data_IF_910843186521
#
_entry.id   IF_910843186521
#
_cell.length_a   1.000
_cell.length_b   1.000
_cell.length_c   1.000
_cell.angle_alpha   90.00
_cell.angle_beta   90.00
_cell.angle_gamma   90.00
#
_symmetry.space_group_name_H-M   'P 1'
#
loop_
_entity.id
_entity.type
_entity.pdbx_description
1 polymer ?
#
# COMPACT_ATOMS: atom_id res chain seq x y z
N UNK A 1 -13.70 20.87 -7.14
CA UNK A 1 -15.88 20.73 -7.85
C UNK A 1 -15.52 20.15 -9.35
N UNK A 2 -16.54 19.23 -8.95
CA UNK A 2 -16.80 18.07 -10.17
C UNK A 2 -17.98 19.04 -10.92
N UNK A 3 -17.56 19.03 -11.82
CA UNK A 3 -18.45 19.90 -13.38
C UNK A 3 -20.27 19.20 -13.11
N UNK A 4 -21.30 19.81 -13.45
CA UNK A 4 -22.71 18.72 -13.54
C UNK A 4 -22.67 18.08 -14.11
N UNK A 5 -22.00 18.19 -15.49
CA UNK A 5 -21.71 16.90 -16.47
C UNK A 5 -21.01 16.04 -15.84
N UNK A 6 -20.03 15.70 -14.89
CA UNK A 6 -19.41 14.27 -14.49
C UNK A 6 -19.99 14.54 -13.51
N UNK A 7 -20.82 14.97 -12.51
CA UNK A 7 -21.62 14.69 -11.76
C UNK A 7 -22.61 13.64 -12.35
N UNK A 8 -23.56 13.86 -13.41
CA UNK A 8 -23.79 13.18 -14.08
C UNK A 8 -23.75 11.90 -14.81
N UNK A 9 -22.61 11.83 -14.84
CA UNK A 9 -21.78 10.65 -15.88
C UNK A 9 -21.74 9.73 -14.40
N UNK A 10 -21.25 10.77 -13.59
CA UNK A 10 -21.19 9.49 -11.98
C UNK A 10 -21.94 8.52 -11.71
N UNK A 11 -23.12 9.41 -11.66
CA UNK A 11 -24.22 8.92 -11.41
C UNK A 11 -24.78 8.21 -12.38
N UNK A 12 -24.72 8.33 -13.56
CA UNK A 12 -24.98 7.36 -14.35
C UNK A 12 -24.34 6.04 -14.66
N UNK A 13 -22.64 5.56 -14.04
CA UNK A 13 -21.94 4.90 -14.10
C UNK A 13 -22.52 3.79 -12.44
N UNK A 14 -22.72 4.63 -11.51
CA UNK A 14 -23.31 4.01 -10.53
C UNK A 14 -24.86 3.32 -10.57
N UNK A 15 -25.47 3.60 -11.69
CA UNK A 15 -27.17 3.15 -11.84
C UNK A 15 -26.74 1.64 -12.93
N UNK A 16 -25.73 2.33 -13.67
CA UNK A 16 -25.39 1.03 -14.46
C UNK A 16 -25.11 -0.13 -13.92
N UNK A 17 -24.23 0.34 -12.85
CA UNK A 17 -23.13 -0.91 -12.08
C UNK A 17 -24.06 -1.70 -10.95
N UNK A 18 -25.40 -1.11 -10.35
CA UNK A 18 -26.27 -1.43 -9.71
C UNK A 18 -27.36 -2.00 -10.12
N UNK A 19 -27.60 -1.79 -11.74
CA UNK A 19 -28.32 -2.97 -12.18
C UNK A 19 -27.68 -4.15 -12.96
N UNK A 20 -26.40 -4.33 -12.70
CA UNK A 20 -25.43 -4.89 -13.10
C UNK A 20 -25.52 -6.63 -11.89
N UNK A 21 -25.84 -5.65 -10.71
CA UNK A 21 -25.76 -6.71 -9.49
C UNK A 21 -24.76 -6.49 -9.01
N UNK A 22 -23.96 -5.34 -8.82
CA UNK A 22 -22.16 -4.85 -7.89
C UNK A 22 -22.92 -4.30 -6.93
N UNK A 23 -22.70 -4.72 -5.74
CA UNK A 23 -22.01 -4.24 -4.54
C UNK A 23 -21.80 -2.91 -4.46
N UNK A 24 -22.28 -2.11 -2.95
CA UNK A 24 -22.03 -0.45 -3.21
C UNK A 24 -19.94 -0.89 -2.86
N UNK A 25 -19.60 -1.73 -2.19
CA UNK A 25 -18.20 -2.26 -2.16
C UNK A 25 -17.63 -2.05 -3.29
N UNK A 26 -17.96 -2.86 -4.11
CA UNK A 26 -17.73 -2.97 -5.77
C UNK A 26 -17.48 -1.74 -6.78
N UNK A 27 -18.74 -0.89 -6.28
CA UNK A 27 -18.84 0.00 -6.92
C UNK A 27 -17.69 1.37 -6.82
N UNK A 28 -17.85 1.56 -5.32
CA UNK A 28 -16.57 2.24 -4.78
C UNK A 28 -15.46 2.16 -5.66
N UNK A 29 -15.22 0.52 -5.31
CA UNK A 29 -13.60 0.21 -5.54
C UNK A 29 -13.15 0.77 -7.33
N UNK A 30 -14.54 0.17 -7.87
CA UNK A 30 -14.47 0.55 -9.66
C UNK A 30 -14.26 2.18 -9.73
N UNK A 31 -15.27 2.59 -8.85
CA UNK A 31 -14.86 4.43 -8.76
C UNK A 31 -13.87 4.90 -8.48
N UNK A 32 -13.23 4.40 -7.73
CA UNK A 32 -11.66 4.68 -6.79
C UNK A 32 -10.48 4.44 -7.78
N UNK A 33 -11.10 3.35 -8.82
CA UNK A 33 -9.97 3.06 -9.45
C UNK A 33 -9.87 4.39 -10.83
N UNK A 34 -11.05 4.24 -11.34
CA UNK A 34 -11.04 4.89 -12.90
C UNK A 34 -11.18 6.57 -12.40
N UNK A 35 -11.27 7.01 -11.03
CA UNK A 35 -11.27 8.49 -10.18
C UNK A 35 -10.41 8.48 -8.95
N UNK A 36 -9.58 8.31 -8.70
CA UNK A 36 -8.69 8.08 -7.26
C UNK A 36 -8.70 9.57 -6.56
N UNK A 37 -8.92 10.76 -7.16
CA UNK A 37 -8.91 12.06 -6.17
C UNK A 37 -10.38 12.43 -6.18
N UNK A 38 -11.58 11.52 -6.69
CA UNK A 38 -12.61 11.85 -5.60
C UNK A 38 -13.32 11.18 -4.88
N UNK A 39 -14.25 12.11 -4.30
CA UNK A 39 -14.65 11.36 -2.96
C UNK A 39 -16.16 10.76 -3.47
N UNK A 40 -15.71 9.23 -3.20
CA UNK A 40 -17.31 8.25 -3.06
C UNK A 40 -17.29 8.03 -1.92
N UNK A 41 -16.87 8.24 -0.75
CA UNK A 41 -17.05 8.15 0.28
C UNK A 41 -19.04 7.68 0.66
N UNK A 42 -19.24 8.80 0.12
CA UNK A 42 -20.96 8.89 0.35
C UNK A 42 -21.71 7.35 -0.07
N UNK A 43 -21.14 6.70 -0.99
CA UNK A 43 -21.67 5.24 -1.47
C UNK A 43 -21.65 4.03 -0.23
N UNK A 44 -20.70 4.58 0.13
CA UNK A 44 -20.83 3.23 1.15
C UNK A 44 -21.33 3.40 2.53
N UNK A 45 -22.07 2.50 3.32
CA UNK A 45 -22.42 2.12 4.61
C UNK A 45 -21.33 2.85 5.43
N UNK A 46 -21.62 3.54 7.10
CA UNK A 46 -20.58 3.48 8.08
C UNK A 46 -19.87 2.46 8.46
N UNK A 47 -20.19 0.98 8.32
CA UNK A 47 -19.22 -0.14 8.26
C UNK A 47 -18.35 -0.34 7.10
N UNK A 48 -18.77 -0.52 6.10
CA UNK A 48 -17.95 -0.73 4.74
C UNK A 48 -16.92 0.88 4.81
N UNK A 49 -17.10 1.78 4.65
CA UNK A 49 -16.18 2.96 5.29
C UNK A 49 -15.09 2.51 6.19
N UNK A 50 -15.39 2.36 7.75
CA UNK A 50 -14.90 1.59 8.36
C UNK A 50 -13.54 0.65 8.35
N UNK A 51 -13.97 -0.17 7.40
CA UNK A 51 -13.14 -1.55 6.84
C UNK A 51 -12.16 -1.04 5.76
N UNK A 52 -12.74 -0.08 5.14
CA UNK A 52 -11.74 0.56 4.07
C UNK A 52 -10.62 1.54 4.72
N UNK A 53 -11.24 1.92 5.97
CA UNK A 53 -10.27 2.85 6.23
C UNK A 53 -9.20 2.29 6.99
N UNK A 54 -9.42 1.12 7.80
CA UNK A 54 -8.65 -0.02 8.10
C UNK A 54 -7.38 -0.62 7.47
N UNK A 55 -8.13 -1.14 6.31
CA UNK A 55 -7.08 -1.53 5.32
C UNK A 55 -6.36 -0.44 4.85
N UNK A 56 -6.95 0.88 4.76
CA UNK A 56 -5.64 1.95 3.89
C UNK A 56 -5.15 1.96 5.10
N UNK A 57 -5.20 1.86 6.63
CA UNK A 57 -3.99 1.36 7.27
C UNK A 57 -3.39 0.87 7.68
N UNK A 58 -4.07 -0.46 7.54
CA UNK A 58 -2.90 -1.40 7.69
C UNK A 58 -2.20 -1.54 6.52
N UNK A 59 -2.70 -1.28 5.40
CA UNK A 59 -1.59 -0.94 4.10
C UNK A 59 -0.23 0.03 4.30
N UNK A 60 -0.68 0.65 5.34
CA UNK A 60 0.29 1.83 5.47
C UNK A 60 1.61 1.24 6.61
N UNK A 61 1.18 0.65 7.23
CA UNK A 61 2.07 -0.02 8.04
C UNK A 61 2.47 -1.22 7.81
N UNK A 62 2.01 -1.95 6.37
CA UNK A 62 3.00 -2.86 5.60
C UNK A 62 3.70 -2.31 5.48
N UNK A 63 3.73 -0.83 4.23
CA UNK A 63 4.62 -0.04 3.81
C UNK A 63 6.10 0.34 4.38
N UNK A 64 5.48 0.80 5.88
CA UNK A 64 6.26 1.00 7.02
C UNK A 64 7.19 -0.34 7.32
N UNK A 65 6.72 -1.29 7.35
CA UNK A 65 7.57 -2.47 7.75
C UNK A 65 8.64 -2.84 7.08
N UNK A 66 8.00 -3.30 5.38
CA UNK A 66 8.62 -3.30 4.75
C UNK A 66 9.93 -2.57 4.29
N UNK A 67 9.77 -1.15 4.73
CA UNK A 67 10.90 -0.13 4.21
C UNK A 67 12.03 -0.69 5.76
N UNK A 68 11.10 -0.48 6.83
CA UNK A 68 12.31 -0.99 8.00
C UNK A 68 13.29 -2.36 7.95
N UNK A 69 12.46 -3.65 7.50
CA UNK A 69 13.64 -4.31 6.46
C UNK A 69 14.43 -4.52 5.80
N UNK A 70 14.02 -3.81 4.88
CA UNK A 70 15.24 -3.37 3.75
C UNK A 70 16.12 -2.85 4.28
N UNK A 71 16.01 -1.68 5.75
CA UNK A 71 16.76 -1.00 5.81
C UNK A 71 17.34 -1.80 7.16
N UNK A 72 17.22 -2.98 7.68
CA UNK A 72 17.75 -3.46 8.57
C UNK A 72 18.77 -5.05 7.62
N UNK A 73 18.17 -5.20 7.01
CA UNK A 73 18.96 -6.43 5.59
C UNK A 73 20.00 -5.38 5.12
N UNK A 74 20.22 -4.36 4.54
CA UNK A 74 20.86 -3.34 4.17
C UNK A 74 22.13 -3.60 5.55
N UNK A 75 21.80 -3.05 6.45
CA UNK A 75 22.39 -3.14 7.99
C UNK A 75 23.13 -4.03 8.61
N UNK A 76 22.71 -5.29 8.41
CA UNK A 76 22.95 -6.65 8.31
C UNK A 76 24.44 -6.98 7.47
N UNK A 77 24.06 -6.80 6.42
CA UNK A 77 24.71 -7.38 4.75
C UNK A 77 26.07 -6.13 4.88
N UNK A 78 26.15 -5.01 5.73
CA UNK A 78 27.00 -4.45 5.62
C UNK A 78 28.03 -4.73 7.34
N UNK A 79 27.24 -4.74 7.96
CA UNK A 79 28.14 -5.47 9.54
C UNK A 79 29.17 -6.59 9.31
N UNK A 80 27.94 -7.65 8.40
CA UNK A 80 28.73 -9.18 8.14
C UNK A 80 29.62 -8.89 7.03
N UNK A 81 29.66 -8.17 6.35
CA UNK A 81 30.94 -7.56 5.34
C UNK A 81 32.45 -7.35 6.60
N UNK A 82 31.90 -6.32 6.96
CA UNK A 82 32.97 -6.05 8.25
C UNK A 82 33.99 -6.89 9.05
N UNK A 83 32.71 -7.52 9.74
CA UNK A 83 33.38 -8.75 10.35
C UNK A 83 33.87 -9.84 9.69
N UNK A 84 33.63 -9.82 8.33
CA UNK A 84 34.55 -11.11 7.73
C UNK A 84 35.73 -10.48 7.23
N UNK A 85 35.52 -9.08 6.83
CA UNK A 85 37.08 -8.28 6.44
C UNK A 85 37.65 -8.27 8.37
N UNK A 86 37.35 -8.14 9.20
CA UNK A 86 38.44 -8.37 10.00
C UNK A 86 38.57 -10.33 10.41
N UNK A 87 37.93 -11.03 10.35
CA UNK A 87 38.51 -12.15 10.34
C UNK A 87 39.20 -13.05 9.77
N UNK A 88 39.02 -12.39 8.20
CA UNK A 88 40.43 -12.82 6.86
C UNK A 88 41.24 -12.23 7.42
N UNK A 89 41.70 -11.23 7.63
CA UNK A 89 43.29 -10.41 8.32
C UNK A 89 43.58 -10.86 9.77
N UNK A 90 42.39 -11.70 10.81
CA UNK A 90 43.31 -11.87 11.70
C UNK A 90 44.01 -13.65 11.30
N UNK A 91 43.02 -14.33 10.50
CA UNK A 91 43.50 -15.47 9.68
C UNK A 91 44.93 -15.40 9.81
N UNK A 92 44.64 -14.50 8.23
CA UNK A 92 46.55 -13.85 7.45
C UNK A 92 46.93 -13.44 8.80
N UNK A 93 47.12 -13.18 9.66
CA UNK A 93 48.14 -12.70 10.65
C UNK A 93 48.56 -13.78 11.36
N UNK A 94 47.75 -14.73 11.51
CA UNK A 94 47.64 -16.06 12.81
C UNK A 94 48.48 -17.05 11.84
N UNK A 95 48.82 -17.03 10.62
CA UNK A 95 49.31 -18.39 9.21
C UNK A 95 50.28 -17.51 9.09
N UNK A 96 51.06 -15.95 9.36
CA UNK A 96 52.21 -16.24 8.89
C UNK A 96 53.28 -15.98 10.23
N UNK A 97 52.58 -16.63 11.02
CA UNK A 97 53.65 -16.51 12.77
C UNK A 97 53.75 -18.29 12.71
#
# INVERSE_FOLDING_TARGET
MLSISQAKEITSVINELRSKGFSKLDIYLVLRTLKPNANFEYILTPSELELVNRTNKLRSELYRLRTQLYDLERKVKRRHEIIMGVYEELMKNRSRK
#
